data_IF_095096528881
#
_entry.id   IF_095096528881
#
_cell.length_a   1.000
_cell.length_b   1.000
_cell.length_c   1.000
_cell.angle_alpha   90.00
_cell.angle_beta   90.00
_cell.angle_gamma   90.00
#
_symmetry.space_group_name_H-M   'P 1'
#
loop_
_entity.id
_entity.type
_entity.pdbx_description
1 polymer ?
#
# COMPACT_ATOMS: atom_id res chain seq x y z
N UNK A 1 24.24 11.14 -7.90
CA UNK A 1 23.15 10.61 -6.72
C UNK A 1 22.60 9.38 -6.68
N UNK A 2 21.33 8.58 -7.91
CA UNK A 2 21.15 8.12 -7.94
C UNK A 2 21.70 6.46 -7.49
N UNK A 3 23.35 6.48 -8.26
CA UNK A 3 24.22 4.99 -7.29
C UNK A 3 24.16 5.09 -5.91
N UNK A 4 24.55 6.31 -5.85
CA UNK A 4 24.91 6.75 -3.85
C UNK A 4 23.36 6.22 -3.69
N UNK A 5 22.03 6.73 -3.77
CA UNK A 5 21.39 6.38 -2.94
C UNK A 5 20.80 4.56 -3.36
N UNK A 6 21.01 4.31 -4.61
CA UNK A 6 20.91 2.94 -4.17
C UNK A 6 21.68 2.13 -3.89
N UNK A 7 23.02 2.32 -3.33
CA UNK A 7 24.05 1.90 -2.73
C UNK A 7 23.79 2.02 -1.47
N UNK A 8 22.99 2.84 -0.71
CA UNK A 8 22.87 3.03 0.58
C UNK A 8 21.69 2.26 1.00
N UNK A 9 20.96 1.93 0.10
CA UNK A 9 19.64 1.09 0.28
C UNK A 9 20.04 -0.24 0.06
N UNK A 10 21.18 -1.04 0.04
CA UNK A 10 21.87 -2.14 0.21
C UNK A 10 21.81 -3.08 1.12
N UNK A 11 21.36 -4.33 0.89
CA UNK A 11 22.04 -5.03 2.32
C UNK A 11 23.55 -5.39 3.36
N UNK A 12 23.27 -4.65 4.60
CA UNK A 12 24.38 -4.45 4.76
C UNK A 12 24.87 -3.69 5.01
N UNK A 13 24.48 -2.27 4.37
CA UNK A 13 24.71 -0.25 4.11
C UNK A 13 24.19 0.51 4.97
N UNK A 14 23.12 0.42 5.30
CA UNK A 14 22.41 1.04 6.13
C UNK A 14 22.00 1.00 7.65
N UNK A 15 21.75 -0.76 7.33
CA UNK A 15 21.55 -1.59 8.85
C UNK A 15 22.45 -1.10 10.04
N UNK A 16 23.90 -0.55 10.21
CA UNK A 16 24.61 -0.68 11.04
C UNK A 16 24.55 0.77 11.55
N UNK A 17 24.27 1.74 10.76
CA UNK A 17 23.08 2.77 11.27
C UNK A 17 21.80 3.03 12.24
N UNK A 18 21.29 1.58 11.82
CA UNK A 18 20.26 1.74 12.55
C UNK A 18 19.01 1.65 11.80
N UNK A 19 17.58 1.34 11.80
CA UNK A 19 16.36 1.44 11.60
C UNK A 19 15.89 2.55 10.99
N UNK A 20 16.23 3.62 11.84
CA UNK A 20 15.53 4.98 11.83
C UNK A 20 16.48 5.31 10.29
N UNK A 21 17.78 5.64 10.07
CA UNK A 21 18.57 5.53 9.10
C UNK A 21 18.32 4.89 7.87
N UNK A 22 17.49 3.73 8.34
CA UNK A 22 17.29 3.13 6.70
C UNK A 22 15.94 3.49 6.43
N UNK A 23 14.94 3.82 7.11
CA UNK A 23 13.67 4.47 6.67
C UNK A 23 13.94 5.95 5.70
N UNK A 24 15.14 6.76 6.27
CA UNK A 24 15.44 8.02 5.79
C UNK A 24 16.66 7.74 3.80
N UNK A 25 16.77 6.70 4.59
CA UNK A 25 17.83 6.33 2.87
C UNK A 25 16.56 5.84 2.23
N UNK A 26 15.43 4.77 2.42
CA UNK A 26 14.36 4.75 1.30
C UNK A 26 13.61 5.53 1.15
N UNK A 27 13.38 6.76 1.92
CA UNK A 27 12.77 7.69 1.34
C UNK A 27 13.77 8.55 0.65
N UNK A 28 14.84 8.75 0.67
CA UNK A 28 15.66 9.17 -0.34
C UNK A 28 15.54 8.76 -1.44
N UNK A 29 15.81 7.81 -1.70
CA UNK A 29 15.54 6.86 -2.78
C UNK A 29 13.87 7.02 -3.74
N UNK A 30 13.50 6.65 -2.70
CA UNK A 30 11.96 7.19 -3.41
C UNK A 30 11.60 8.09 -3.73
N UNK A 31 11.85 9.15 -3.38
CA UNK A 31 11.62 10.98 -3.55
C UNK A 31 12.60 10.67 -5.01
N UNK A 32 14.18 10.85 -4.64
CA UNK A 32 13.91 10.92 -6.21
C UNK A 32 14.36 10.60 -6.93
N UNK A 33 13.47 9.02 -7.08
CA UNK A 33 13.22 8.07 -8.19
C UNK A 33 11.98 8.64 -8.63
N UNK A 34 11.15 9.02 -7.56
CA UNK A 34 9.90 9.72 -8.32
C UNK A 34 9.93 11.11 -9.47
N UNK A 35 10.86 11.82 -8.75
CA UNK A 35 11.19 13.05 -9.40
C UNK A 35 11.77 12.37 -11.07
N UNK A 36 12.83 11.50 -10.67
CA UNK A 36 13.44 11.47 -11.91
C UNK A 36 12.69 9.75 -12.59
N UNK A 37 11.25 9.46 -12.62
CA UNK A 37 10.70 8.89 -13.29
C UNK A 37 11.47 7.51 -13.25
N UNK A 38 12.15 6.21 -12.29
CA UNK A 38 13.11 5.67 -12.23
C UNK A 38 11.90 4.69 -10.83
N UNK A 39 12.50 3.20 -11.22
CA UNK A 39 12.36 2.30 -10.58
C UNK A 39 12.69 1.98 -8.88
N UNK A 40 12.70 2.60 -8.15
CA UNK A 40 13.09 2.47 -6.22
C UNK A 40 13.06 1.33 -5.78
N UNK A 41 11.88 -0.02 -6.53
CA UNK A 41 11.53 -1.04 -5.84
C UNK A 41 12.35 -2.09 -5.90
N UNK A 42 13.27 -2.10 -6.87
CA UNK A 42 14.30 -2.55 -7.28
C UNK A 42 13.47 -4.31 -7.73
N UNK A 43 12.45 -4.62 -7.98
CA UNK A 43 11.96 -5.75 -8.78
C UNK A 43 12.15 -6.03 -9.78
N UNK A 44 12.85 -4.90 -10.68
CA UNK A 44 13.16 -5.21 -12.07
C UNK A 44 14.75 -5.92 -12.50
N UNK A 45 15.59 -5.34 -10.62
CA UNK A 45 17.19 -5.26 -11.08
C UNK A 45 17.36 -6.43 -10.39
N UNK A 46 16.59 -7.16 -9.35
CA UNK A 46 17.46 -8.45 -8.85
C UNK A 46 16.94 -9.80 -9.36
N UNK A 47 17.77 -10.55 -9.51
CA UNK A 47 17.46 -12.04 -9.76
C UNK A 47 16.64 -13.00 -8.46
N UNK A 48 17.42 -12.15 -7.12
CA UNK A 48 17.21 -12.74 -5.79
C UNK A 48 15.90 -12.32 -5.22
N UNK A 49 15.29 -12.69 -4.26
CA UNK A 49 14.10 -12.87 -3.71
C UNK A 49 14.41 -11.55 -2.34
N UNK A 50 15.21 -10.63 -2.73
CA UNK A 50 15.60 -9.47 -1.83
C UNK A 50 16.02 -7.71 -2.50
N UNK A 51 14.58 -7.64 -3.04
CA UNK A 51 14.30 -6.29 -3.95
C UNK A 51 14.39 -5.25 -2.17
N UNK A 52 14.40 -3.92 -2.75
CA UNK A 52 14.55 -2.86 -2.42
C UNK A 52 12.97 -2.99 -1.11
N UNK A 53 12.03 -2.80 -1.73
CA UNK A 53 10.42 -2.85 -1.62
C UNK A 53 10.09 -3.99 -0.35
N UNK A 54 10.49 -5.03 -0.73
CA UNK A 54 10.59 -5.87 0.32
C UNK A 54 11.52 -5.96 1.45
N UNK A 55 12.71 -5.28 1.47
CA UNK A 55 13.84 -4.96 2.51
C UNK A 55 12.64 -3.92 3.35
N UNK A 56 12.21 -2.57 2.82
CA UNK A 56 11.19 -1.43 3.33
C UNK A 56 10.19 -1.85 4.14
N UNK A 57 9.33 -3.07 3.40
CA UNK A 57 8.39 -4.11 4.32
C UNK A 57 8.93 -4.87 5.30
N UNK A 58 10.14 -5.31 5.53
CA UNK A 58 10.17 -6.23 6.76
C UNK A 58 11.52 -4.93 7.76
N UNK A 59 11.72 -3.98 7.38
CA UNK A 59 11.95 -3.15 8.54
C UNK A 59 10.19 -2.40 9.04
N UNK A 60 9.58 -1.89 7.80
CA UNK A 60 8.27 -2.14 9.07
C UNK A 60 7.34 -3.41 9.54
N UNK A 61 7.59 -4.40 8.99
CA UNK A 61 6.76 -5.60 9.20
C UNK A 61 7.85 -7.28 9.53
N UNK A 62 8.57 -7.01 10.71
CA UNK A 62 9.86 -7.89 10.42
C UNK A 62 9.34 -9.18 10.29
N UNK A 63 8.23 -9.96 10.52
CA UNK A 63 7.44 -11.11 10.64
C UNK A 63 6.45 -11.29 9.54
N UNK A 64 6.19 -9.97 8.73
CA UNK A 64 5.45 -9.53 7.28
C UNK A 64 5.55 -10.18 5.88
N UNK A 65 7.14 -10.91 5.93
CA UNK A 65 7.13 -11.50 4.24
C UNK A 65 8.48 -12.59 4.80
N UNK A 66 8.03 -13.56 4.58
CA UNK A 66 8.43 -15.40 4.75
C UNK A 66 9.63 -14.86 4.38
N UNK A 67 10.68 -15.20 4.85
CA UNK A 67 12.38 -15.35 4.24
C UNK A 67 12.49 -16.82 3.44
N UNK A 68 13.07 -16.16 2.21
CA UNK A 68 13.26 -17.28 1.42
C UNK A 68 14.17 -18.83 1.98
N UNK A 69 15.05 -18.34 2.96
CA UNK A 69 15.56 -19.10 2.69
C UNK A 69 15.43 -19.87 4.45
N UNK A 70 14.33 -19.39 4.79
CA UNK A 70 13.21 -20.29 6.19
C UNK A 70 12.55 -21.37 5.46
N UNK A 71 13.19 -22.23 4.99
CA UNK A 71 12.67 -23.35 4.65
C UNK A 71 11.31 -24.01 6.10
N UNK A 72 10.19 -24.09 4.69
CA UNK A 72 8.90 -24.61 5.63
C UNK A 72 8.94 -25.68 6.84
N UNK A 73 9.68 -25.07 7.86
CA UNK A 73 9.53 -26.07 9.55
C UNK A 73 8.38 -24.94 10.13
N UNK A 74 7.29 -24.89 9.92
CA UNK A 74 6.06 -25.81 10.33
C UNK A 74 4.88 -26.19 9.97
N UNK A 75 4.18 -27.29 9.51
CA UNK A 75 3.40 -28.29 9.38
C UNK A 75 2.70 -27.79 10.62
N UNK A 76 2.22 -26.89 11.23
CA UNK A 76 0.69 -26.07 11.72
C UNK A 76 -0.37 -25.90 11.08
N UNK A 77 -1.15 -26.83 10.73
CA UNK A 77 -2.85 -25.70 10.42
C UNK A 77 -3.15 -24.84 11.32
N UNK A 78 -3.46 -23.66 10.69
CA UNK A 78 -4.29 -22.40 11.33
C UNK A 78 -3.85 -21.51 12.36
N UNK A 79 -2.75 -20.95 12.42
CA UNK A 79 -2.79 -19.62 12.88
C UNK A 79 -2.34 -18.73 11.50
N UNK A 80 -3.05 -17.69 11.43
CA UNK A 80 -2.43 -16.63 10.58
C UNK A 80 -1.27 -15.98 11.45
N UNK A 81 -0.02 -16.24 11.14
CA UNK A 81 1.10 -15.27 11.44
C UNK A 81 0.43 -13.98 11.93
N UNK A 82 0.09 -13.33 12.83
CA UNK A 82 -0.36 -11.86 12.49
C UNK A 82 0.55 -11.12 12.64
N UNK A 83 1.07 -10.34 11.58
CA UNK A 83 1.92 -9.78 11.24
C UNK A 83 2.19 -8.40 12.38
N UNK A 84 3.18 -8.15 12.54
CA UNK A 84 3.68 -7.20 13.52
C UNK A 84 4.40 -5.69 13.06
N UNK A 85 3.53 -4.67 14.26
CA UNK A 85 4.91 -3.49 13.08
C UNK A 85 5.69 -3.44 13.96
N UNK A 86 7.12 -2.81 13.46
CA UNK A 86 8.35 -2.77 14.17
C UNK A 86 8.26 -1.92 15.38
N UNK A 87 8.57 -2.29 16.13
CA UNK A 87 8.93 -1.47 17.66
C UNK A 87 10.26 -0.77 17.70
N UNK A 88 11.16 -1.07 16.82
CA UNK A 88 12.18 -0.35 16.37
C UNK A 88 12.55 1.04 16.02
N UNK A 89 11.23 1.57 15.16
CA UNK A 89 10.97 2.80 14.81
C UNK A 89 9.68 3.31 15.46
N UNK A 90 10.09 5.03 15.95
CA UNK A 90 9.23 5.67 16.14
C UNK A 90 7.94 5.81 15.35
N UNK A 91 7.07 6.33 16.18
CA UNK A 91 5.91 6.46 15.11
C UNK A 91 5.78 7.36 13.61
N UNK A 92 6.47 8.33 14.38
CA UNK A 92 6.97 9.44 12.88
C UNK A 92 7.79 8.72 11.85
N UNK A 93 8.50 7.65 12.34
CA UNK A 93 9.75 6.83 11.54
C UNK A 93 8.77 6.15 10.50
N UNK A 94 7.67 5.44 11.23
CA UNK A 94 7.03 4.71 10.24
C UNK A 94 6.43 4.76 9.43
N UNK A 95 5.81 6.31 9.89
CA UNK A 95 5.04 7.19 9.15
C UNK A 95 5.82 7.44 8.12
N UNK A 96 6.68 7.67 7.90
CA UNK A 96 7.98 7.74 6.78
C UNK A 96 8.11 6.21 5.92
N UNK A 97 8.61 5.67 6.56
CA UNK A 97 8.85 3.75 6.03
C UNK A 97 7.44 3.72 5.49
N UNK A 98 6.02 3.55 5.65
CA UNK A 98 5.57 3.59 5.12
C UNK A 98 4.84 4.20 4.07
N UNK A 99 4.65 5.85 3.89
CA UNK A 99 4.62 6.90 3.03
C UNK A 99 5.76 6.13 1.69
N UNK A 100 7.42 5.77 2.07
CA UNK A 100 7.99 5.76 1.24
C UNK A 100 7.59 4.34 -0.09
N UNK A 101 6.87 3.50 0.40
CA UNK A 101 6.34 1.97 0.03
C UNK A 101 5.45 3.11 -1.63
N UNK A 102 4.59 3.84 -1.18
CA UNK A 102 3.74 4.53 -2.20
C UNK A 102 4.51 5.17 -2.74
N UNK A 103 5.28 5.91 -2.55
CA UNK A 103 6.64 6.74 -2.89
C UNK A 103 7.57 5.81 -4.26
N UNK A 104 7.62 4.90 -3.50
CA UNK A 104 8.57 3.72 -3.95
C UNK A 104 8.20 2.78 -5.70
N UNK A 105 6.97 2.83 -5.52
CA UNK A 105 6.28 2.08 -6.94
C UNK A 105 6.33 3.32 -8.02
N UNK A 106 6.79 2.41 -9.15
CA UNK A 106 7.40 3.45 -10.01
C UNK A 106 6.00 4.15 -11.15
N UNK A 107 6.10 4.89 -11.70
CA UNK A 107 5.17 5.81 -12.06
C UNK A 107 4.72 4.76 -13.50
N UNK A 108 6.04 4.19 -14.38
CA UNK A 108 5.98 3.49 -15.29
C UNK A 108 6.08 1.48 -14.58
N UNK A 109 5.08 1.25 -14.38
CA UNK A 109 4.50 -0.17 -13.54
C UNK A 109 4.99 -1.54 -15.28
N UNK A 110 6.31 -2.12 -14.34
CA UNK A 110 5.96 -3.82 -15.39
C UNK A 110 5.80 -5.00 -14.50
N UNK A 111 5.53 -5.96 -15.23
CA UNK A 111 5.19 -6.96 -14.63
C UNK A 111 5.50 -7.61 -13.45
N UNK A 112 6.76 -7.31 -12.96
CA UNK A 112 7.35 -7.83 -11.46
C UNK A 112 6.33 -6.52 -10.17
N UNK A 113 6.03 -5.84 -10.63
CA UNK A 113 5.06 -4.87 -9.62
C UNK A 113 3.89 -5.10 -9.87
N UNK A 114 3.04 -5.78 -11.03
CA UNK A 114 1.76 -6.03 -10.65
C UNK A 114 1.95 -7.34 -10.16
N UNK A 115 2.85 -8.35 -10.30
CA UNK A 115 2.70 -9.52 -9.50
C UNK A 115 2.87 -8.85 -8.00
N UNK A 116 3.18 -8.27 -7.43
CA UNK A 116 3.47 -7.66 -5.88
C UNK A 116 2.89 -6.68 -5.34
N UNK A 117 1.84 -6.48 -6.48
CA UNK A 117 0.91 -5.48 -5.94
C UNK A 117 0.26 -6.14 -5.12
N UNK A 118 -1.02 -7.06 -4.58
CA UNK A 118 -1.76 -7.93 -4.01
C UNK A 118 -0.98 -7.70 -2.85
N UNK A 119 0.07 -8.60 -2.81
CA UNK A 119 0.62 -8.63 -1.35
C UNK A 119 0.88 -7.12 -0.56
N UNK A 120 1.50 -6.58 -1.62
CA UNK A 120 1.80 -5.07 -0.91
C UNK A 120 0.72 -4.40 -0.62
N UNK A 121 -0.62 -4.93 -1.27
CA UNK A 121 -1.60 -3.63 -0.58
C UNK A 121 -2.03 -4.79 0.27
N UNK A 122 -2.09 -6.41 0.76
CA UNK A 122 -2.08 -6.93 2.23
C UNK A 122 -1.50 -6.09 3.01
N UNK A 123 -0.42 -5.92 2.61
CA UNK A 123 0.35 -5.36 4.18
C UNK A 123 0.01 -3.49 4.43
N UNK A 124 -0.42 -2.99 3.47
CA UNK A 124 -1.04 -1.44 3.99
C UNK A 124 -2.42 -1.69 4.41
N UNK A 125 -3.20 -2.46 4.50
CA UNK A 125 -4.87 -2.99 4.86
C UNK A 125 -4.49 -3.23 6.13
N UNK A 126 -3.06 -3.97 6.42
CA UNK A 126 -2.57 -4.46 7.81
C UNK A 126 -2.40 -3.43 8.89
N UNK A 127 -0.92 -2.33 8.12
CA UNK A 127 -1.44 -1.28 8.69
C UNK A 127 -2.75 -0.29 9.33
N UNK A 128 -3.24 -0.69 8.27
CA UNK A 128 -4.63 0.30 8.36
C UNK A 128 -5.23 0.04 9.91
N UNK A 129 -4.98 -1.10 9.98
CA UNK A 129 -6.18 -2.54 11.10
C UNK A 129 -5.32 -2.03 12.71
N UNK A 130 -4.10 -1.94 12.71
CA UNK A 130 -3.19 -1.56 13.87
C UNK A 130 -2.61 -0.60 14.04
N UNK A 131 -2.32 0.39 13.24
CA UNK A 131 -1.71 1.48 13.56
C UNK A 131 -2.47 2.79 14.40
N UNK A 132 -1.74 3.99 14.69
CA UNK A 132 -2.41 4.53 14.79
C UNK A 132 -2.63 5.81 14.15
N UNK A 133 -3.25 6.99 14.03
CA UNK A 133 -3.44 7.69 12.97
C UNK A 133 -2.81 7.97 12.21
N UNK A 134 -1.12 7.86 12.09
CA UNK A 134 -0.65 8.73 11.30
C UNK A 134 -0.25 7.26 10.31
N UNK A 135 0.16 6.39 10.93
CA UNK A 135 0.37 5.10 10.60
C UNK A 135 -1.04 4.66 9.66
N UNK A 136 -2.10 5.22 9.84
CA UNK A 136 -3.24 4.99 9.00
C UNK A 136 -3.66 5.45 8.03
N UNK A 137 -2.84 7.24 7.86
CA UNK A 137 -2.79 7.68 7.38
C UNK A 137 -1.75 7.78 5.74
N UNK A 138 -0.45 7.24 6.44
CA UNK A 138 0.80 7.03 5.50
C UNK A 138 0.20 5.80 4.75
N UNK A 139 -0.36 5.14 5.21
CA UNK A 139 -1.11 3.26 4.53
C UNK A 139 -1.57 3.63 3.47
N UNK A 140 -2.63 4.49 3.81
CA UNK A 140 -3.79 5.08 2.73
C UNK A 140 -3.17 6.32 2.06
N UNK A 141 -2.40 6.67 2.37
CA UNK A 141 -1.49 7.58 1.33
C UNK A 141 -0.90 6.92 0.31
N UNK A 142 0.01 5.35 0.52
CA UNK A 142 0.58 4.90 -0.15
C UNK A 142 -0.29 3.68 -1.13
N UNK A 143 -1.51 3.09 -0.66
CA UNK A 143 -2.49 2.92 -1.16
C UNK A 143 -2.76 3.73 -2.84
N UNK A 144 -3.09 5.34 -2.13
CA UNK A 144 -3.74 5.57 -3.19
C UNK A 144 -2.54 5.72 -4.34
N UNK A 145 -1.33 6.27 -3.77
CA UNK A 145 -0.15 5.75 -4.94
C UNK A 145 -0.07 4.86 -5.68
N UNK A 146 -0.31 3.85 -5.06
CA UNK A 146 -0.27 2.52 -5.67
C UNK A 146 -1.50 1.88 -6.88
N UNK A 147 -2.36 2.22 -6.33
CA UNK A 147 -3.76 2.40 -7.85
C UNK A 147 -3.45 3.85 -8.54
N UNK A 148 -2.91 4.61 -7.97
CA UNK A 148 -2.88 5.73 -9.44
C UNK A 148 -1.67 5.56 -9.97
N UNK A 149 -0.97 4.71 -10.03
CA UNK A 149 0.09 4.19 -10.68
C UNK A 149 -0.07 3.43 -11.46
N UNK A 150 -0.92 2.48 -11.12
CA UNK A 150 -1.21 0.95 -11.75
C UNK A 150 -1.95 1.59 -12.69
N UNK A 151 -2.04 0.74 -14.18
CA UNK A 151 -2.88 1.00 -15.65
C UNK A 151 -3.91 0.33 -15.62
N UNK A 152 -4.77 0.76 -16.41
CA UNK A 152 -5.99 0.17 -16.43
C UNK A 152 -6.29 -1.18 -16.55
N UNK A 153 -5.25 -1.50 -18.06
CA UNK A 153 -5.33 -3.03 -18.61
C UNK A 153 -4.39 -3.76 -17.01
N UNK A 154 -3.46 -3.41 -16.44
CA UNK A 154 -2.98 -3.88 -15.18
C UNK A 154 -4.17 -4.45 -13.97
N UNK A 155 -5.40 -3.00 -13.63
CA UNK A 155 -6.36 -3.78 -12.71
C UNK A 155 -7.11 -4.93 -13.40
N UNK A 156 -7.44 -4.93 -14.52
CA UNK A 156 -8.31 -5.84 -15.41
C UNK A 156 -7.02 -7.09 -15.28
N UNK A 157 -6.18 -7.39 -15.54
CA UNK A 157 -4.85 -8.49 -15.39
C UNK A 157 -5.19 -8.76 -13.87
N UNK A 158 -5.12 -7.89 -12.93
CA UNK A 158 -5.08 -8.61 -11.36
C UNK A 158 -5.96 -9.39 -10.96
N UNK A 159 -7.65 -8.66 -11.93
CA UNK A 159 -9.27 -9.45 -11.81
C UNK A 159 -9.36 -10.75 -11.80
N UNK A 160 -8.68 -10.44 -13.67
CA UNK A 160 -8.40 -11.95 -14.02
C UNK A 160 -7.77 -12.57 -13.49
N UNK A 161 -6.75 -12.66 -12.99
CA UNK A 161 -6.11 -13.59 -12.06
C UNK A 161 -6.68 -14.11 -11.14
N UNK A 162 -6.95 -12.95 -9.94
CA UNK A 162 -8.12 -13.37 -9.31
C UNK A 162 -9.21 -13.88 -9.30
N UNK A 163 -9.87 -14.01 -10.49
CA UNK A 163 -11.42 -14.73 -10.84
C UNK A 163 -10.79 -16.49 -11.23
N UNK A 164 -9.49 -16.47 -11.68
CA UNK A 164 -9.41 -17.64 -12.01
C UNK A 164 -8.95 -18.54 -10.66
N UNK A 165 -9.37 -19.73 -10.86
CA UNK A 165 -9.31 -20.78 -9.55
C UNK A 165 -10.57 -20.91 -9.20
N UNK A 166 -10.99 -21.43 -8.01
CA UNK A 166 -11.64 -21.58 -6.61
C UNK A 166 -11.68 -20.56 -5.67
N UNK A 167 -12.49 -19.75 -5.23
CA UNK A 167 -12.15 -18.48 -3.93
C UNK A 167 -13.22 -17.30 -4.47
N UNK A 168 -13.00 -16.20 -3.34
CA UNK A 168 -13.65 -15.18 -3.56
C UNK A 168 -12.77 -14.15 -4.22
N UNK A 169 -12.72 -13.44 -5.12
CA UNK A 169 -11.99 -12.59 -6.20
C UNK A 169 -11.54 -11.34 -5.50
N UNK A 170 -12.82 -11.37 -4.21
CA UNK A 170 -12.71 -9.92 -3.48
C UNK A 170 -12.01 -10.36 -2.30
N UNK A 171 -11.66 -11.30 -1.81
CA UNK A 171 -10.72 -11.37 -1.28
C UNK A 171 -9.60 -11.93 -1.09
N UNK A 172 -9.31 -12.58 -2.25
CA UNK A 172 -7.85 -12.61 -3.29
C UNK A 172 -7.17 -11.96 -3.19
N UNK A 173 -7.72 -9.91 -3.72
CA UNK A 173 -7.42 -8.84 -4.30
C UNK A 173 -7.03 -8.54 -2.63
N UNK A 174 -7.65 -8.35 -1.60
CA UNK A 174 -7.46 -7.63 -0.33
C UNK A 174 -9.01 -6.40 -0.56
N UNK A 175 -9.61 -6.73 -1.92
CA UNK A 175 -10.67 -5.67 -1.60
C UNK A 175 -12.07 -5.49 -0.22
N UNK A 176 -12.32 -6.78 -0.13
CA UNK A 176 -13.66 -6.55 0.81
C UNK A 176 -12.66 -6.32 2.11
N UNK A 177 -11.88 -6.62 2.22
CA UNK A 177 -11.08 -6.19 3.79
C UNK A 177 -11.02 -4.85 3.79
N UNK A 178 -10.28 -3.91 2.49
CA UNK A 178 -10.06 -2.66 2.27
C UNK A 178 -11.29 -1.91 2.40
N UNK A 179 -12.43 -2.05 2.05
CA UNK A 179 -13.67 -1.67 1.67
C UNK A 179 -14.33 -1.18 3.07
N UNK A 180 -14.12 -2.29 4.30
CA UNK A 180 -14.37 -2.07 5.29
C UNK A 180 -13.61 -1.62 6.31
N UNK A 181 -12.28 -1.29 6.29
CA UNK A 181 -11.00 0.14 6.45
C UNK A 181 -11.47 1.22 6.30
N UNK A 182 -11.58 1.51 5.01
CA UNK A 182 -12.10 2.93 4.50
C UNK A 182 -13.45 3.01 4.73
N UNK A 183 -14.30 2.28 4.92
CA UNK A 183 -15.94 3.01 6.21
C UNK A 183 -15.24 3.50 7.07
N UNK A 184 -14.54 2.55 7.94
CA UNK A 184 -14.14 3.49 9.33
C UNK A 184 -13.11 4.76 9.07
N UNK A 185 -12.56 4.76 8.18
CA UNK A 185 -11.60 6.07 8.23
C UNK A 185 -12.47 7.25 7.78
N UNK A 186 -13.57 6.72 6.68
CA UNK A 186 -14.39 7.54 6.32
C UNK A 186 -15.21 8.43 7.16
N UNK A 187 -15.81 7.46 8.45
CA UNK A 187 -16.97 7.70 9.56
C UNK A 187 -15.88 7.99 10.32
N UNK A 188 -14.61 8.57 10.81
CA UNK A 188 -14.13 9.22 11.57
C UNK A 188 -14.15 10.81 11.64
N UNK A 189 -14.99 10.70 12.63
CA UNK A 189 -15.37 12.01 13.35
C UNK A 189 -14.21 12.71 13.88
N UNK A 190 -13.23 12.52 14.61
CA UNK A 190 -12.20 13.43 15.53
C UNK A 190 -10.78 13.17 14.29
N UNK A 191 -11.21 12.76 13.14
CA UNK A 191 -9.96 12.48 12.11
C UNK A 191 -9.99 13.70 10.50
N UNK A 192 -9.64 15.04 10.71
CA UNK A 192 -10.28 15.07 8.63
C UNK A 192 -8.98 14.55 8.42
N UNK A 193 -8.01 14.53 8.50
CA UNK A 193 -6.90 13.82 8.14
C UNK A 193 -7.29 12.39 7.27
N UNK A 194 -7.53 11.57 7.83
CA UNK A 194 -8.24 10.52 7.57
C UNK A 194 -9.37 10.04 6.75
N UNK A 195 -10.06 10.75 6.70
CA UNK A 195 -11.56 11.24 6.06
C UNK A 195 -10.70 11.79 4.89
N UNK A 196 -9.98 12.40 4.30
CA UNK A 196 -9.33 12.70 3.13
C UNK A 196 -8.38 12.11 2.79
N UNK A 197 -7.56 11.31 3.41
CA UNK A 197 -6.54 10.01 3.00
C UNK A 197 -7.76 8.93 2.01
N UNK A 198 -8.73 8.61 3.02
CA UNK A 198 -9.27 7.41 3.08
C UNK A 198 -10.59 7.93 1.30
N UNK A 199 -10.62 9.42 1.22
CA UNK A 199 -11.60 9.78 -0.15
C UNK A 199 -10.59 9.68 -1.41
N UNK A 200 -9.48 10.17 -0.92
CA UNK A 200 -8.06 10.03 -2.16
C UNK A 200 -7.86 9.09 -2.73
N UNK A 201 -7.75 7.37 -1.55
CA UNK A 201 -7.61 5.98 -1.88
C UNK A 201 -9.10 5.89 -2.75
N UNK A 202 -9.80 5.59 -2.47
CA UNK A 202 -11.64 5.74 -2.85
C UNK A 202 -11.36 6.43 -4.51
N UNK A 203 -11.06 7.50 -4.81
CA UNK A 203 -10.87 8.15 -5.76
C UNK A 203 -9.89 7.99 -6.45
N UNK A 204 -8.77 7.18 -6.47
CA UNK A 204 -7.95 6.62 -7.00
C UNK A 204 -8.28 4.96 -7.41
N UNK A 205 -8.81 4.40 -6.78
CA UNK A 205 -9.72 3.53 -7.15
C UNK A 205 -11.07 2.88 -8.12
N UNK A 206 -11.11 4.69 -8.23
CA UNK A 206 -12.41 4.30 -9.09
C UNK A 206 -11.98 4.72 -10.81
N UNK A 207 -10.58 4.96 -10.46
CA UNK A 207 -9.96 5.14 -11.91
C UNK A 207 -9.90 3.30 -12.89
N UNK A 208 -10.32 2.77 -12.00
CA UNK A 208 -9.97 1.02 -12.49
C UNK A 208 -11.37 0.40 -12.64
N UNK A 209 -12.09 0.60 -13.88
CA UNK A 209 -13.80 -0.63 -13.44
C UNK A 209 -13.29 -1.51 -13.28
N UNK A 210 -12.68 -2.33 -13.58
CA UNK A 210 -12.25 -3.67 -12.91
C UNK A 210 -12.86 -4.23 -11.89
N UNK A 211 -11.55 -3.21 -10.79
CA UNK A 211 -12.37 -3.28 -9.61
C UNK A 211 -13.49 -2.65 -9.21
N UNK A 212 -13.75 -1.55 -9.83
CA UNK A 212 -15.44 -0.97 -9.11
C UNK A 212 -16.72 -2.09 -9.25
N UNK A 213 -16.37 -2.21 -10.41
CA UNK A 213 -17.38 -3.83 -10.66
C UNK A 213 -17.97 -4.82 -9.55
N UNK A 214 -16.36 -5.44 -8.82
CA UNK A 214 -16.82 -6.16 -8.11
C UNK A 214 -17.17 -5.46 -6.74
N UNK A 215 -17.17 -3.92 -5.96
CA UNK A 215 -16.93 -3.05 -4.89
C UNK A 215 -18.43 -2.39 -5.03
N UNK A 216 -19.01 -2.07 -6.33
CA UNK A 216 -19.78 -0.79 -6.28
C UNK A 216 -20.72 -0.74 -5.52
N UNK A 217 -21.56 -1.22 -4.91
CA UNK A 217 -22.58 -1.00 -3.61
C UNK A 217 -21.72 -0.34 -2.66
N UNK A 218 -20.54 -1.43 -2.20
CA UNK A 218 -19.91 -0.77 -1.45
C UNK A 218 -19.10 0.64 -1.92
N UNK A 219 -18.71 0.76 -2.24
CA UNK A 219 -17.96 2.13 -2.86
C UNK A 219 -19.06 3.21 -2.61
N UNK A 220 -20.54 2.78 -3.41
CA UNK A 220 -21.77 4.31 -3.41
C UNK A 220 -22.03 4.46 -2.09
N UNK A 221 -22.35 3.45 -1.35
CA UNK A 221 -22.43 3.66 0.09
C UNK A 221 -21.39 4.56 0.81
N UNK A 222 -20.00 4.62 0.77
CA UNK A 222 -19.10 4.82 0.90
C UNK A 222 -19.09 6.07 0.48
N UNK A 223 -18.99 6.72 -0.80
CA UNK A 223 -19.06 7.66 -1.44
C UNK A 223 -20.28 8.78 -0.94
N UNK A 224 -21.43 8.25 -0.73
CA UNK A 224 -22.67 8.76 0.18
C UNK A 224 -22.43 9.11 1.14
N UNK A 225 -21.40 8.29 2.41
CA UNK A 225 -21.75 9.14 3.40
C UNK A 225 -21.00 10.61 3.53
N UNK A 226 -19.97 10.56 2.62
CA UNK A 226 -19.47 12.08 2.44
C UNK A 226 -20.14 13.42 2.25
N UNK A 227 -21.09 12.75 1.16
CA UNK A 227 -22.38 14.18 0.38
C UNK A 227 -22.52 14.61 1.78
N UNK A 228 -23.04 13.89 3.13
CA UNK A 228 -23.36 14.70 4.80
C UNK A 228 -22.68 14.64 5.52
N UNK A 229 -20.92 15.41 4.91
CA UNK A 229 -19.81 15.56 5.58
C UNK A 229 -19.66 17.42 6.04
N UNK A 230 -19.52 17.97 7.13
CA UNK A 230 -19.68 19.34 7.87
C UNK A 230 -18.72 20.23 6.51
N UNK A 231 -17.64 19.63 6.35
CA UNK A 231 -16.59 20.29 5.58
C UNK A 231 -16.79 20.03 3.53
N UNK A 232 -16.85 21.13 3.36
CA UNK A 232 -17.72 22.04 1.77
C UNK A 232 -17.03 21.12 0.70
N UNK A 233 -15.10 21.00 1.41
CA UNK A 233 -13.69 20.37 0.25
C UNK A 233 -14.70 18.89 -0.15
N UNK A 234 -14.71 17.79 0.77
CA UNK A 234 -14.92 16.89 1.01
C UNK A 234 -16.08 16.75 0.30
N UNK A 235 -17.25 17.48 0.56
CA UNK A 235 -18.95 17.14 -0.12
C UNK A 235 -18.37 17.33 -1.57
N UNK A 236 -17.66 18.74 -2.23
CA UNK A 236 -17.51 18.94 -3.55
C UNK A 236 -16.63 17.78 -4.38
N UNK A 237 -16.15 17.04 -3.57
CA UNK A 237 -15.18 15.74 -3.86
C UNK A 237 -16.49 14.41 -4.17
N UNK A 238 -16.79 14.31 -3.31
CA UNK A 238 -17.88 13.13 -2.91
C UNK A 238 -18.91 13.22 -4.23
N UNK A 239 -19.43 14.42 -4.42
CA UNK A 239 -20.65 14.78 -5.24
C UNK A 239 -19.61 14.67 -6.71
N UNK A 240 -18.36 14.76 -6.98
CA UNK A 240 -17.73 14.55 -7.83
C UNK A 240 -17.78 12.73 -8.60
N UNK A 241 -16.99 12.29 -7.30
CA UNK A 241 -17.12 10.99 -7.34
C UNK A 241 -18.66 10.23 -7.36
N UNK A 242 -19.05 10.98 -6.86
CA UNK A 242 -20.97 9.78 -7.23
C UNK A 242 -21.16 9.78 -8.96
N UNK A 243 -21.00 11.24 -9.68
CA UNK A 243 -20.97 11.08 -11.12
C UNK A 243 -19.96 10.18 -11.88
N UNK A 244 -19.05 9.98 -11.08
CA UNK A 244 -18.01 8.81 -12.27
C UNK A 244 -18.25 7.48 -11.74
N UNK A 245 -18.79 6.73 -10.79
CA UNK A 245 -19.72 5.55 -10.43
C UNK A 245 -20.84 5.60 -11.23
#
# INVERSE_FOLDING_TARGET
MWSVLVRETRDGRSEHAGPSYQAEAFWALASFAEICGRDATGLIETKENDDRLTRLLRLILPNGIPDPNEQQISSKKGKQTQFQISQELSESEQELAIKTVGVMWPLQTKQPHVDRFVDTLHHLIFLISQGGWRIQSAALGSILALFAKLRTEQGEELVKKASEGGGNPLEKLGLKELMIRLKRCAENTKSSVLREHALGAIASMLRHRSFVTLIHGQLEELVQSYVNCGTSTMRDWACALMKSL
#
